data_IF_744467502954
#
_entry.id   IF_744467502954
#
_cell.length_a   1.000
_cell.length_b   1.000
_cell.length_c   1.000
_cell.angle_alpha   90.00
_cell.angle_beta   90.00
_cell.angle_gamma   90.00
#
_symmetry.space_group_name_H-M   'P 1'
#
loop_
_entity.id
_entity.type
_entity.pdbx_description
1 polymer ?
2 non-polymer ?
3 non-polymer ?
4 non-polymer ?
5 water ?
#
# COMPACT_ATOMS: atom_id res chain seq x y z
N UNK A 2 -11.77 10.11 -14.22
CA UNK A 2 -10.80 10.90 -14.95
C UNK A 2 -10.08 10.11 -16.03
N UNK A 3 -9.08 10.74 -16.65
CA UNK A 3 -8.30 10.11 -17.71
C UNK A 3 -7.27 9.13 -17.17
N UNK A 4 -6.95 8.11 -17.99
CA UNK A 4 -5.86 7.18 -17.68
C UNK A 4 -4.59 8.04 -17.66
N UNK A 5 -3.63 7.66 -16.81
CA UNK A 5 -2.40 8.42 -16.63
C UNK A 5 -1.17 7.54 -16.57
N UNK A 6 -0.05 8.07 -17.07
CA UNK A 6 1.27 7.47 -16.95
C UNK A 6 2.20 8.55 -16.36
N UNK A 7 3.51 8.29 -16.38
CA UNK A 7 4.54 9.25 -15.96
C UNK A 7 5.13 9.91 -17.22
N UNK A 8 5.55 11.19 -17.11
CA UNK A 8 6.11 11.96 -18.24
C UNK A 8 7.47 11.42 -18.67
N UNK A 9 8.24 10.91 -17.70
CA UNK A 9 9.59 10.39 -17.92
C UNK A 9 9.93 9.34 -16.89
N UNK A 10 11.05 8.63 -17.06
CA UNK A 10 11.54 7.63 -16.11
C UNK A 10 11.83 8.29 -14.76
N UNK A 11 11.31 7.71 -13.67
CA UNK A 11 11.52 8.20 -12.30
C UNK A 11 12.24 7.12 -11.51
N UNK A 12 13.31 7.49 -10.81
CA UNK A 12 14.11 6.52 -10.05
C UNK A 12 14.03 6.75 -8.55
N UNK A 13 14.09 5.65 -7.77
CA UNK A 13 14.09 5.67 -6.31
C UNK A 13 15.00 4.54 -5.85
N UNK A 14 15.64 4.71 -4.69
CA UNK A 14 16.54 3.68 -4.17
C UNK A 14 16.67 3.77 -2.66
N UNK A 15 17.02 2.65 -2.04
CA UNK A 15 17.22 2.60 -0.59
C UNK A 15 17.04 1.21 -0.05
N UNK A 16 17.12 1.09 1.27
CA UNK A 16 16.95 -0.21 1.93
C UNK A 16 15.48 -0.65 1.89
N UNK A 17 15.28 -1.96 1.84
CA UNK A 17 13.96 -2.56 1.93
C UNK A 17 13.74 -2.87 3.41
N UNK A 18 12.55 -2.58 3.94
CA UNK A 18 12.28 -2.81 5.37
C UNK A 18 12.41 -4.28 5.82
N UNK A 19 11.98 -5.22 4.96
CA UNK A 19 12.03 -6.63 5.34
C UNK A 19 13.32 -7.34 5.03
N UNK A 20 13.86 -7.16 3.81
CA UNK A 20 15.10 -7.85 3.43
C UNK A 20 16.34 -7.19 4.05
N UNK A 21 16.25 -5.87 4.32
CA UNK A 21 17.38 -5.09 4.80
C UNK A 21 18.40 -4.80 3.71
N UNK A 22 18.11 -5.23 2.47
CA UNK A 22 19.00 -5.06 1.33
C UNK A 22 18.72 -3.74 0.64
N UNK A 23 19.71 -3.21 -0.07
CA UNK A 23 19.58 -1.98 -0.85
C UNK A 23 18.98 -2.34 -2.21
N UNK A 24 17.91 -1.65 -2.64
CA UNK A 24 17.33 -1.93 -3.96
C UNK A 24 17.05 -0.66 -4.71
N UNK A 25 16.84 -0.76 -6.05
CA UNK A 25 16.57 0.41 -6.88
C UNK A 25 15.31 0.18 -7.73
N UNK A 26 14.53 1.25 -7.96
CA UNK A 26 13.31 1.24 -8.77
C UNK A 26 13.47 2.17 -9.96
N UNK A 27 12.87 1.81 -11.09
CA UNK A 27 12.79 2.67 -12.26
C UNK A 27 11.35 2.59 -12.72
N UNK A 28 10.63 3.71 -12.60
CA UNK A 28 9.23 3.77 -13.03
C UNK A 28 9.24 4.22 -14.48
N UNK A 29 8.76 3.36 -15.39
CA UNK A 29 8.76 3.62 -16.82
C UNK A 29 7.39 4.04 -17.34
N UNK A 30 7.32 5.01 -18.27
CA UNK A 30 6.01 5.34 -18.89
C UNK A 30 5.48 4.14 -19.70
N UNK A 31 4.14 4.03 -19.81
CA UNK A 31 3.48 2.97 -20.60
C UNK A 31 2.23 3.53 -21.27
N UNK A 32 1.85 2.97 -22.43
CA UNK A 32 0.69 3.40 -23.21
C UNK A 32 -0.63 2.98 -22.53
N UNK A 33 -1.77 3.52 -23.01
CA UNK A 33 -3.11 3.22 -22.51
C UNK A 33 -3.38 1.71 -22.55
N UNK A 34 -4.06 1.21 -21.52
CA UNK A 34 -4.41 -0.20 -21.39
C UNK A 34 -3.34 -1.13 -20.86
N UNK A 35 -2.13 -0.63 -20.59
CA UNK A 35 -1.05 -1.49 -20.08
C UNK A 35 -1.34 -1.99 -18.65
N UNK A 36 -1.84 -1.10 -17.80
CA UNK A 36 -2.06 -1.39 -16.40
C UNK A 36 -0.78 -1.15 -15.61
N UNK A 37 -0.83 -1.41 -14.31
CA UNK A 37 0.34 -1.28 -13.44
C UNK A 37 0.98 -2.64 -13.36
N UNK A 38 2.30 -2.72 -13.60
CA UNK A 38 3.03 -3.97 -13.49
C UNK A 38 4.46 -3.72 -13.02
N UNK A 39 5.04 -4.73 -12.40
CA UNK A 39 6.42 -4.70 -11.96
C UNK A 39 7.24 -5.46 -12.99
N UNK A 40 8.55 -5.19 -13.03
CA UNK A 40 9.45 -5.87 -13.94
C UNK A 40 10.72 -6.23 -13.20
N UNK A 41 11.08 -7.51 -13.23
CA UNK A 41 12.27 -8.01 -12.55
C UNK A 41 12.86 -9.16 -13.35
N UNK A 42 14.16 -9.09 -13.65
CA UNK A 42 14.90 -10.13 -14.39
C UNK A 42 14.16 -10.66 -15.63
N UNK A 43 13.69 -9.75 -16.48
CA UNK A 43 13.00 -10.10 -17.71
C UNK A 43 11.56 -10.55 -17.56
N UNK A 44 11.03 -10.59 -16.32
CA UNK A 44 9.67 -11.07 -16.06
C UNK A 44 8.76 -9.91 -15.68
N UNK A 45 7.56 -9.83 -16.28
CA UNK A 45 6.56 -8.84 -15.91
C UNK A 45 5.65 -9.43 -14.84
N UNK A 46 5.47 -8.71 -13.73
CA UNK A 46 4.61 -9.16 -12.63
C UNK A 46 3.48 -8.14 -12.51
N UNK A 47 2.26 -8.45 -13.01
CA UNK A 47 1.17 -7.47 -12.91
C UNK A 47 0.78 -7.18 -11.47
N UNK A 48 0.39 -5.92 -11.20
CA UNK A 48 0.00 -5.52 -9.84
C UNK A 48 -1.46 -5.92 -9.63
N UNK A 49 -1.69 -7.24 -9.55
CA UNK A 49 -3.03 -7.84 -9.43
C UNK A 49 -3.03 -8.94 -8.38
N UNK A 50 -4.19 -9.18 -7.75
CA UNK A 50 -4.36 -10.15 -6.68
C UNK A 50 -3.90 -11.59 -7.02
N UNK A 51 -4.01 -12.00 -8.30
CA UNK A 51 -3.57 -13.33 -8.78
C UNK A 51 -2.08 -13.58 -8.55
N UNK A 52 -1.30 -12.50 -8.38
CA UNK A 52 0.16 -12.55 -8.23
C UNK A 52 0.65 -12.41 -6.79
N UNK A 53 -0.28 -12.31 -5.82
CA UNK A 53 0.03 -12.23 -4.39
C UNK A 53 0.62 -13.57 -3.92
N UNK A 54 1.77 -13.55 -3.24
CA UNK A 54 2.43 -14.77 -2.75
C UNK A 54 2.64 -14.79 -1.24
N UNK A 55 2.44 -13.64 -0.59
CA UNK A 55 2.68 -13.46 0.85
C UNK A 55 1.89 -12.23 1.31
N UNK A 56 1.29 -12.30 2.51
CA UNK A 56 0.49 -11.22 3.10
C UNK A 56 0.81 -10.96 4.59
N UNK A 57 1.82 -11.65 5.17
CA UNK A 57 2.15 -11.45 6.58
C UNK A 57 3.22 -10.37 6.73
N UNK A 58 2.82 -9.19 7.25
CA UNK A 58 3.65 -7.99 7.51
C UNK A 58 3.99 -7.16 6.27
N UNK A 59 3.57 -7.64 5.09
CA UNK A 59 3.75 -6.96 3.79
C UNK A 59 2.96 -7.69 2.73
N UNK A 60 2.66 -7.03 1.63
CA UNK A 60 2.01 -7.66 0.50
C UNK A 60 3.11 -7.89 -0.53
N UNK A 61 3.35 -9.15 -0.90
CA UNK A 61 4.41 -9.51 -1.84
C UNK A 61 3.83 -10.12 -3.08
N UNK A 62 4.47 -9.84 -4.25
CA UNK A 62 4.04 -10.37 -5.55
C UNK A 62 5.10 -11.26 -6.17
N UNK A 63 4.67 -12.22 -6.97
CA UNK A 63 5.59 -13.12 -7.63
C UNK A 63 5.04 -13.65 -8.93
N UNK A 64 5.95 -13.94 -9.87
CA UNK A 64 5.62 -14.58 -11.15
C UNK A 64 6.84 -15.22 -11.76
N UNK A 65 6.69 -16.48 -12.22
CA UNK A 65 7.77 -17.23 -12.88
C UNK A 65 9.13 -17.19 -12.15
N UNK A 66 9.09 -17.38 -10.83
CA UNK A 66 10.29 -17.41 -10.01
C UNK A 66 10.89 -16.06 -9.65
N UNK A 67 10.21 -14.95 -10.00
CA UNK A 67 10.68 -13.61 -9.65
C UNK A 67 9.70 -13.03 -8.64
N UNK A 68 10.21 -12.58 -7.49
CA UNK A 68 9.41 -12.06 -6.37
C UNK A 68 9.79 -10.65 -6.01
N UNK A 69 8.80 -9.87 -5.60
CA UNK A 69 8.99 -8.50 -5.12
C UNK A 69 8.27 -8.32 -3.81
N UNK A 70 9.01 -7.99 -2.76
CA UNK A 70 8.42 -7.76 -1.44
C UNK A 70 7.96 -6.32 -1.27
N UNK A 71 6.91 -6.13 -0.43
CA UNK A 71 6.42 -4.83 0.04
C UNK A 71 5.99 -3.88 -1.08
N UNK A 72 4.99 -4.30 -1.86
CA UNK A 72 4.47 -3.49 -2.97
C UNK A 72 3.41 -2.45 -2.50
N UNK A 73 2.87 -2.60 -1.27
CA UNK A 73 1.75 -1.78 -0.78
C UNK A 73 1.86 -0.25 -0.81
N UNK A 74 3.02 0.31 -0.45
CA UNK A 74 3.21 1.76 -0.38
C UNK A 74 3.27 2.41 -1.76
N UNK A 75 4.06 1.83 -2.68
CA UNK A 75 4.14 2.35 -4.04
C UNK A 75 2.79 2.22 -4.74
N UNK A 76 2.10 1.07 -4.55
CA UNK A 76 0.77 0.89 -5.15
C UNK A 76 -0.22 1.85 -4.57
N UNK A 77 -0.13 2.15 -3.26
CA UNK A 77 -1.08 3.11 -2.68
C UNK A 77 -0.93 4.50 -3.30
N UNK A 78 0.33 4.97 -3.47
CA UNK A 78 0.63 6.26 -4.09
C UNK A 78 0.09 6.29 -5.54
N UNK A 79 0.33 5.22 -6.31
CA UNK A 79 -0.15 5.14 -7.70
C UNK A 79 -1.69 5.15 -7.75
N UNK A 80 -2.33 4.49 -6.78
CA UNK A 80 -3.80 4.44 -6.68
C UNK A 80 -4.34 5.86 -6.37
N UNK A 81 -3.72 6.55 -5.39
CA UNK A 81 -4.13 7.92 -4.99
C UNK A 81 -3.97 8.95 -6.10
N UNK A 82 -2.91 8.83 -6.91
CA UNK A 82 -2.64 9.75 -8.02
C UNK A 82 -3.32 9.31 -9.32
N UNK A 83 -3.96 8.14 -9.28
CA UNK A 83 -4.66 7.54 -10.44
C UNK A 83 -3.75 7.27 -11.64
N UNK A 84 -2.50 6.87 -11.35
CA UNK A 84 -1.54 6.44 -12.37
C UNK A 84 -2.01 5.03 -12.69
N UNK A 85 -2.38 4.79 -13.95
CA UNK A 85 -2.96 3.53 -14.38
C UNK A 85 -2.07 2.68 -15.25
N UNK A 86 -1.08 3.30 -15.91
CA UNK A 86 -0.19 2.61 -16.85
C UNK A 86 1.28 2.93 -16.58
N UNK A 87 2.01 2.00 -15.97
CA UNK A 87 3.46 2.15 -15.70
C UNK A 87 4.07 0.79 -15.51
N UNK A 88 5.39 0.73 -15.69
CA UNK A 88 6.17 -0.45 -15.37
C UNK A 88 7.15 -0.04 -14.28
N UNK A 89 7.10 -0.75 -13.15
CA UNK A 89 8.01 -0.50 -12.05
C UNK A 89 9.10 -1.54 -12.13
N UNK A 90 10.25 -1.14 -12.70
CA UNK A 90 11.39 -2.03 -12.80
C UNK A 90 12.05 -2.08 -11.43
N UNK A 91 12.30 -3.28 -10.91
CA UNK A 91 12.91 -3.49 -9.59
C UNK A 91 14.26 -4.21 -9.74
N UNK A 92 15.33 -3.55 -9.28
CA UNK A 92 16.68 -4.11 -9.25
C UNK A 92 16.89 -4.42 -7.77
N UNK A 93 16.59 -5.66 -7.40
CA UNK A 93 16.62 -6.13 -6.03
C UNK A 93 15.40 -6.98 -5.74
N UNK A 94 15.09 -7.16 -4.46
CA UNK A 94 14.03 -8.08 -4.02
C UNK A 94 12.86 -7.45 -3.31
N UNK A 95 12.90 -6.13 -3.14
CA UNK A 95 11.90 -5.41 -2.38
C UNK A 95 11.83 -3.95 -2.83
N UNK A 96 10.67 -3.32 -2.66
CA UNK A 96 10.51 -1.89 -2.91
C UNK A 96 11.21 -1.15 -1.74
N UNK A 97 12.06 -0.14 -2.02
CA UNK A 97 12.65 0.66 -0.93
C UNK A 97 11.57 1.24 0.00
N UNK A 98 11.83 1.19 1.31
CA UNK A 98 10.90 1.70 2.33
C UNK A 98 10.94 3.23 2.43
N UNK A 99 12.10 3.83 2.09
CA UNK A 99 12.36 5.26 2.22
C UNK A 99 12.12 5.70 3.69
N UNK A 100 11.33 6.74 3.96
CA UNK A 100 11.11 7.16 5.35
C UNK A 100 9.98 6.40 6.09
N UNK A 101 9.42 5.38 5.45
CA UNK A 101 8.33 4.57 5.98
C UNK A 101 6.96 5.00 5.48
N UNK A 102 6.91 6.14 4.77
CA UNK A 102 5.67 6.70 4.23
C UNK A 102 5.73 6.73 2.69
N UNK A 103 4.65 7.19 2.06
CA UNK A 103 4.60 7.30 0.61
C UNK A 103 5.03 8.67 0.10
N UNK A 104 5.48 9.57 0.99
CA UNK A 104 5.84 10.97 0.66
C UNK A 104 6.78 11.20 -0.51
N UNK A 105 7.95 10.55 -0.50
CA UNK A 105 8.93 10.71 -1.58
C UNK A 105 8.37 10.24 -2.91
N UNK A 106 7.71 9.06 -2.95
CA UNK A 106 7.07 8.55 -4.17
C UNK A 106 6.00 9.54 -4.64
N UNK A 107 5.11 9.96 -3.72
CA UNK A 107 3.99 10.87 -3.99
C UNK A 107 4.46 12.19 -4.61
N UNK A 108 5.44 12.86 -3.97
CA UNK A 108 5.94 14.15 -4.45
C UNK A 108 6.56 14.12 -5.83
N UNK A 109 7.41 13.10 -6.09
CA UNK A 109 8.10 12.93 -7.37
C UNK A 109 7.12 12.55 -8.49
N UNK A 110 6.18 11.60 -8.24
CA UNK A 110 5.21 11.16 -9.24
C UNK A 110 4.17 12.25 -9.58
N UNK A 111 3.61 12.93 -8.56
CA UNK A 111 2.63 13.99 -8.82
C UNK A 111 3.13 15.12 -9.73
N UNK A 112 4.44 15.44 -9.69
CA UNK A 112 5.04 16.47 -10.53
C UNK A 112 5.34 15.93 -11.95
N UNK A 113 5.18 14.61 -12.16
CA UNK A 113 5.52 13.96 -13.42
C UNK A 113 4.37 13.16 -14.03
N UNK A 114 3.14 13.64 -13.89
CA UNK A 114 1.96 12.96 -14.43
C UNK A 114 1.72 13.34 -15.88
N UNK A 115 1.48 12.34 -16.74
CA UNK A 115 1.11 12.57 -18.13
C UNK A 115 -0.30 12.00 -18.29
N UNK A 116 -1.28 12.88 -18.54
CA UNK A 116 -2.66 12.48 -18.78
C UNK A 116 -2.70 11.78 -20.14
N UNK A 117 -3.48 10.71 -20.24
CA UNK A 117 -3.60 9.95 -21.47
C UNK A 117 -4.94 10.16 -22.16
N UNK A 118 -5.20 9.44 -23.26
CA UNK A 118 -6.34 9.69 -24.14
C UNK A 118 -7.68 8.99 -23.90
N UNK A 119 -7.71 8.06 -22.96
CA UNK A 119 -8.87 7.25 -22.63
C UNK A 119 -9.30 7.51 -21.17
N UNK A 120 -10.58 7.34 -20.85
CA UNK A 120 -11.07 7.47 -19.47
C UNK A 120 -10.70 6.22 -18.67
N UNK A 121 -10.63 6.35 -17.35
CA UNK A 121 -10.36 5.21 -16.47
C UNK A 121 -11.63 4.38 -16.36
N UNK A 122 -11.48 3.06 -16.43
CA UNK A 122 -12.57 2.11 -16.20
C UNK A 122 -12.36 1.70 -14.73
N UNK A 123 -13.01 2.40 -13.80
CA UNK A 123 -12.83 2.10 -12.37
C UNK A 123 -13.39 0.75 -11.94
N UNK A 124 -12.82 0.16 -10.87
CA UNK A 124 -13.42 -1.02 -10.28
C UNK A 124 -14.46 -0.42 -9.34
N UNK A 125 -15.74 -0.57 -9.68
CA UNK A 125 -16.84 0.02 -8.91
C UNK A 125 -17.52 -1.04 -8.02
N UNK A 126 -17.47 -0.85 -6.67
CA UNK A 126 -18.16 -1.74 -5.72
C UNK A 126 -19.67 -1.60 -6.01
N UNK A 127 -20.32 -2.68 -6.40
CA UNK A 127 -21.73 -2.66 -6.83
C UNK A 127 -22.76 -2.96 -5.73
N UNK A 128 -22.32 -3.62 -4.65
CA UNK A 128 -23.22 -3.98 -3.54
C UNK A 128 -22.43 -4.15 -2.22
N UNK A 129 -23.09 -4.14 -1.04
CA UNK A 129 -22.35 -4.35 0.22
C UNK A 129 -21.71 -5.73 0.32
N UNK A 130 -20.58 -5.79 1.03
CA UNK A 130 -19.82 -7.03 1.27
C UNK A 130 -19.11 -6.90 2.60
N UNK A 131 -18.92 -8.02 3.30
CA UNK A 131 -18.20 -8.08 4.56
C UNK A 131 -17.29 -9.32 4.59
N UNK A 132 -16.03 -9.11 4.95
CA UNK A 132 -15.05 -10.18 5.15
C UNK A 132 -14.60 -10.12 6.60
N UNK A 133 -14.43 -11.28 7.24
CA UNK A 133 -14.04 -11.35 8.65
C UNK A 133 -12.92 -12.35 8.93
N UNK A 134 -12.17 -12.11 10.01
CA UNK A 134 -11.14 -13.00 10.51
C UNK A 134 -11.02 -12.80 12.02
N UNK A 135 -11.59 -13.72 12.81
CA UNK A 135 -11.56 -13.73 14.28
C UNK A 135 -11.48 -12.33 14.93
N UNK A 136 -12.59 -11.59 14.88
CA UNK A 136 -12.67 -10.24 15.43
C UNK A 136 -12.35 -9.15 14.44
N UNK A 137 -11.40 -9.40 13.51
CA UNK A 137 -11.00 -8.44 12.47
C UNK A 137 -12.07 -8.44 11.38
N UNK A 138 -12.38 -7.27 10.81
CA UNK A 138 -13.49 -7.14 9.88
C UNK A 138 -13.22 -6.03 8.84
N UNK A 139 -13.66 -6.25 7.58
CA UNK A 139 -13.59 -5.24 6.52
C UNK A 139 -14.89 -5.28 5.74
N UNK A 140 -15.53 -4.12 5.61
CA UNK A 140 -16.75 -4.04 4.84
C UNK A 140 -16.62 -3.01 3.73
N UNK A 141 -17.37 -3.22 2.64
CA UNK A 141 -17.37 -2.32 1.51
C UNK A 141 -18.79 -2.15 1.03
N UNK A 142 -19.08 -0.99 0.50
CA UNK A 142 -20.41 -0.67 -0.02
C UNK A 142 -20.25 0.29 -1.21
N UNK A 143 -21.25 0.44 -2.09
CA UNK A 143 -21.11 1.38 -3.21
C UNK A 143 -20.90 2.83 -2.77
N UNK A 144 -20.13 3.57 -3.57
CA UNK A 144 -19.81 5.00 -3.38
C UNK A 144 -19.21 5.53 -4.67
N UNK A 145 -19.62 6.73 -5.10
CA UNK A 145 -19.10 7.39 -6.31
C UNK A 145 -17.64 7.82 -6.08
N UNK A 146 -17.26 7.96 -4.81
CA UNK A 146 -15.94 8.39 -4.38
C UNK A 146 -15.25 7.31 -3.56
N UNK A 147 -13.92 7.24 -3.66
CA UNK A 147 -13.15 6.32 -2.82
C UNK A 147 -13.11 6.88 -1.39
N UNK A 148 -13.68 6.12 -0.43
CA UNK A 148 -13.68 6.50 0.99
C UNK A 148 -13.20 5.32 1.78
N UNK A 149 -12.21 5.53 2.63
CA UNK A 149 -11.59 4.45 3.38
C UNK A 149 -11.42 4.82 4.87
N UNK A 150 -12.08 4.05 5.74
CA UNK A 150 -12.01 4.21 7.19
C UNK A 150 -11.28 3.01 7.79
N UNK A 151 -10.34 3.27 8.70
CA UNK A 151 -9.65 2.25 9.46
C UNK A 151 -9.82 2.58 10.92
N UNK A 152 -10.19 1.57 11.70
CA UNK A 152 -10.33 1.70 13.15
C UNK A 152 -9.43 0.66 13.81
N UNK A 153 -8.55 1.15 14.68
CA UNK A 153 -7.64 0.31 15.43
C UNK A 153 -8.00 0.28 16.90
N UNK A 154 -7.60 -0.79 17.59
CA UNK A 154 -7.81 -0.95 19.02
C UNK A 154 -6.46 -1.44 19.55
N UNK A 155 -5.57 -0.47 19.82
CA UNK A 155 -4.21 -0.73 20.24
C UNK A 155 -4.08 -1.07 21.70
N UNK A 156 -3.22 -2.03 21.98
CA UNK A 156 -2.99 -2.51 23.35
C UNK A 156 -1.95 -1.66 24.12
N UNK A 157 -1.71 -0.44 23.68
CA UNK A 157 -0.77 0.44 24.37
C UNK A 157 -1.53 1.73 24.67
N UNK A 158 -0.79 2.82 25.00
CA UNK A 158 -1.34 4.14 25.32
C UNK A 158 -2.32 4.69 24.26
N UNK A 159 -2.15 4.33 22.97
CA UNK A 159 -3.03 4.77 21.88
C UNK A 159 -4.50 4.40 22.01
N UNK A 160 -4.77 3.22 22.57
CA UNK A 160 -6.13 2.71 22.73
C UNK A 160 -6.87 2.64 21.42
N UNK A 161 -8.11 3.15 21.41
CA UNK A 161 -8.97 3.15 20.21
C UNK A 161 -8.80 4.42 19.40
N UNK A 162 -8.54 4.27 18.10
CA UNK A 162 -8.47 5.43 17.19
C UNK A 162 -9.03 5.11 15.82
N UNK A 163 -9.58 6.11 15.15
CA UNK A 163 -10.26 5.95 13.87
C UNK A 163 -9.85 7.08 12.95
N UNK A 164 -9.71 6.78 11.64
CA UNK A 164 -9.40 7.77 10.60
C UNK A 164 -10.08 7.41 9.30
N UNK A 165 -10.61 8.44 8.60
CA UNK A 165 -11.25 8.30 7.29
C UNK A 165 -10.56 9.15 6.21
N UNK A 166 -10.15 8.49 5.11
CA UNK A 166 -9.64 9.14 3.92
C UNK A 166 -10.83 9.28 3.01
N UNK A 167 -10.91 10.41 2.30
CA UNK A 167 -11.85 10.70 1.22
C UNK A 167 -11.02 11.36 0.13
N UNK A 168 -11.45 11.21 -1.14
CA UNK A 168 -10.81 11.81 -2.31
C UNK A 168 -10.60 13.30 -2.11
N UNK A 169 -9.40 13.77 -2.41
CA UNK A 169 -9.02 15.16 -2.22
C UNK A 169 -8.17 15.35 -0.98
N UNK A 170 -8.13 14.33 -0.09
CA UNK A 170 -7.34 14.40 1.15
C UNK A 170 -6.11 13.46 1.12
N UNK A 171 -5.56 13.21 -0.08
CA UNK A 171 -4.39 12.34 -0.29
C UNK A 171 -3.20 12.74 0.58
N UNK A 172 -2.98 14.07 0.75
CA UNK A 172 -1.89 14.61 1.56
C UNK A 172 -1.99 14.21 3.05
N UNK A 173 -3.19 13.84 3.53
CA UNK A 173 -3.42 13.43 4.94
C UNK A 173 -2.93 12.02 5.28
N UNK A 174 -2.66 11.17 4.27
CA UNK A 174 -2.20 9.79 4.52
C UNK A 174 -0.82 9.44 3.97
N UNK A 175 -0.33 10.20 2.96
CA UNK A 175 0.95 9.96 2.28
C UNK A 175 2.21 10.19 3.15
N UNK A 176 2.07 10.89 4.28
CA UNK A 176 3.18 11.16 5.19
C UNK A 176 3.17 10.24 6.42
N UNK A 177 2.10 9.44 6.60
CA UNK A 177 1.94 8.51 7.72
C UNK A 177 2.85 7.30 7.53
N UNK A 178 3.70 7.04 8.52
CA UNK A 178 4.71 5.99 8.40
C UNK A 178 4.30 4.66 8.92
N UNK A 179 4.95 3.61 8.40
CA UNK A 179 4.80 2.24 8.90
C UNK A 179 5.19 2.26 10.39
N UNK A 180 4.59 1.36 11.16
CA UNK A 180 4.82 1.33 12.59
C UNK A 180 4.99 -0.08 13.11
N UNK A 181 5.53 -0.20 14.32
CA UNK A 181 5.75 -1.48 14.98
C UNK A 181 5.68 -1.32 16.49
N UNK A 182 5.30 -2.38 17.17
CA UNK A 182 5.23 -2.40 18.64
C UNK A 182 6.45 -3.17 19.12
N UNK A 183 7.16 -2.62 20.13
CA UNK A 183 8.40 -3.21 20.64
C UNK A 183 8.30 -4.67 21.08
N UNK A 184 7.13 -5.08 21.63
CA UNK A 184 6.91 -6.46 22.07
C UNK A 184 6.70 -7.45 20.90
N UNK A 185 6.49 -6.93 19.68
CA UNK A 185 6.28 -7.74 18.48
C UNK A 185 7.52 -7.90 17.60
N UNK A 186 8.53 -7.03 17.79
CA UNK A 186 9.76 -7.03 16.98
C UNK A 186 10.54 -8.36 16.99
N UNK A 187 10.74 -8.97 18.18
CA UNK A 187 11.45 -10.25 18.31
C UNK A 187 10.85 -11.33 17.39
N UNK A 188 9.50 -11.44 17.37
CA UNK A 188 8.80 -12.40 16.50
C UNK A 188 9.06 -12.10 15.02
N UNK A 189 8.94 -10.81 14.62
CA UNK A 189 9.13 -10.37 13.24
C UNK A 189 10.55 -10.72 12.74
N UNK A 190 11.59 -10.48 13.56
CA UNK A 190 12.98 -10.81 13.26
C UNK A 190 13.18 -12.32 13.19
N UNK A 191 12.55 -13.07 14.11
CA UNK A 191 12.63 -14.54 14.16
C UNK A 191 12.02 -15.22 12.94
N UNK A 192 11.00 -14.60 12.32
CA UNK A 192 10.34 -15.17 11.14
C UNK A 192 10.99 -14.74 9.82
N UNK A 193 12.18 -14.15 9.93
CA UNK A 193 13.01 -13.70 8.81
C UNK A 193 12.58 -12.37 8.21
N UNK A 194 11.90 -11.54 8.99
CA UNK A 194 11.40 -10.25 8.48
C UNK A 194 11.99 -9.05 9.24
N UNK A 195 11.59 -7.85 8.82
CA UNK A 195 11.98 -6.57 9.41
C UNK A 195 13.47 -6.30 9.52
N UNK A 196 14.29 -6.89 8.62
CA UNK A 196 15.76 -6.73 8.64
C UNK A 196 16.28 -5.30 8.39
N UNK A 197 15.49 -4.49 7.68
CA UNK A 197 15.86 -3.11 7.38
C UNK A 197 15.14 -2.07 8.22
N UNK A 198 14.37 -2.56 9.21
CA UNK A 198 13.58 -1.72 10.10
C UNK A 198 14.44 -0.99 11.10
N UNK A 199 14.19 0.32 11.27
CA UNK A 199 14.93 1.16 12.21
C UNK A 199 14.08 2.37 12.57
N UNK A 200 14.59 3.22 13.49
CA UNK A 200 13.90 4.45 13.88
C UNK A 200 13.89 5.49 12.76
N UNK A 201 14.68 5.25 11.68
CA UNK A 201 14.75 6.16 10.54
C UNK A 201 13.61 5.92 9.53
N UNK A 202 13.01 4.72 9.54
CA UNK A 202 11.94 4.38 8.61
C UNK A 202 10.68 3.81 9.29
N UNK A 203 10.68 3.67 10.62
CA UNK A 203 9.53 3.11 11.35
C UNK A 203 9.23 3.87 12.62
N UNK A 204 7.95 4.07 12.88
CA UNK A 204 7.47 4.65 14.13
C UNK A 204 7.39 3.46 15.10
N UNK A 205 8.29 3.42 16.09
CA UNK A 205 8.33 2.33 17.05
C UNK A 205 7.75 2.77 18.40
N UNK A 206 6.75 2.01 18.87
CA UNK A 206 6.01 2.28 20.09
C UNK A 206 6.11 1.17 21.10
N UNK A 207 6.12 1.56 22.37
CA UNK A 207 6.10 0.64 23.49
C UNK A 207 4.74 0.72 24.13
N UNK A 208 4.57 0.10 25.32
CA UNK A 208 3.30 0.14 26.06
C UNK A 208 2.92 1.58 26.45
N UNK A 209 3.90 2.39 26.87
CA UNK A 209 3.70 3.78 27.30
C UNK A 209 4.77 4.75 26.76
N UNK A 210 5.51 4.35 25.72
CA UNK A 210 6.65 5.09 25.19
C UNK A 210 6.65 5.21 23.66
N UNK A 211 7.29 6.27 23.16
CA UNK A 211 7.54 6.50 21.73
C UNK A 211 9.06 6.48 21.61
N UNK A 212 9.62 5.50 20.86
CA UNK A 212 11.07 5.37 20.71
C UNK A 212 11.68 6.48 19.85
N UNK A 213 10.97 6.89 18.80
CA UNK A 213 11.41 7.92 17.86
C UNK A 213 11.58 9.28 18.54
N UNK A 214 12.80 9.87 18.53
CA UNK A 214 13.00 11.19 19.17
C UNK A 214 12.10 12.29 18.59
N UNK A 215 11.79 12.22 17.28
CA UNK A 215 10.94 13.20 16.58
C UNK A 215 9.44 13.00 16.92
N UNK A 216 9.11 11.88 17.54
CA UNK A 216 7.76 11.54 17.93
C UNK A 216 6.85 11.23 16.76
N UNK A 217 5.54 11.32 16.97
CA UNK A 217 4.53 11.02 15.96
C UNK A 217 4.30 12.22 15.04
N UNK A 218 4.08 11.95 13.74
CA UNK A 218 3.78 13.01 12.77
C UNK A 218 2.32 13.50 12.96
N UNK A 219 1.46 12.61 13.48
CA UNK A 219 0.05 12.87 13.80
C UNK A 219 -0.29 12.01 15.02
N UNK A 220 -1.22 12.44 15.88
CA UNK A 220 -1.65 11.64 17.05
C UNK A 220 -2.21 10.26 16.65
N UNK A 221 -2.80 10.19 15.45
CA UNK A 221 -3.36 8.95 14.92
C UNK A 221 -2.56 8.46 13.69
N UNK A 222 -1.24 8.72 13.66
CA UNK A 222 -0.38 8.27 12.56
C UNK A 222 -0.56 6.76 12.22
N UNK A 223 -0.61 5.83 13.22
CA UNK A 223 -0.79 4.41 12.89
C UNK A 223 -2.04 4.07 12.07
N UNK A 224 -3.22 4.64 12.43
CA UNK A 224 -4.47 4.37 11.66
C UNK A 224 -4.45 5.05 10.28
N UNK A 225 -3.78 6.21 10.16
CA UNK A 225 -3.63 6.88 8.87
C UNK A 225 -2.76 5.98 7.97
N UNK A 226 -1.71 5.35 8.56
CA UNK A 226 -0.85 4.45 7.78
C UNK A 226 -1.61 3.20 7.36
N UNK A 227 -2.45 2.67 8.24
CA UNK A 227 -3.26 1.49 7.94
C UNK A 227 -4.26 1.78 6.81
N UNK A 228 -4.79 3.02 6.74
CA UNK A 228 -5.68 3.43 5.65
C UNK A 228 -4.86 3.40 4.34
N UNK A 229 -3.65 4.01 4.36
CA UNK A 229 -2.70 4.07 3.25
C UNK A 229 -2.35 2.63 2.75
N UNK A 230 -2.13 1.70 3.68
CA UNK A 230 -1.85 0.28 3.36
C UNK A 230 -3.01 -0.37 2.60
N UNK A 231 -4.25 -0.18 3.11
CA UNK A 231 -5.46 -0.74 2.49
C UNK A 231 -5.67 -0.19 1.09
N UNK A 232 -5.41 1.11 0.88
CA UNK A 232 -5.55 1.71 -0.47
C UNK A 232 -4.56 1.05 -1.46
N UNK A 233 -3.38 0.68 -0.98
CA UNK A 233 -2.37 -0.03 -1.78
C UNK A 233 -2.86 -1.41 -2.15
N UNK A 234 -3.35 -2.16 -1.15
CA UNK A 234 -3.89 -3.51 -1.39
C UNK A 234 -5.14 -3.48 -2.27
N UNK A 235 -5.96 -2.42 -2.16
CA UNK A 235 -7.16 -2.33 -3.02
C UNK A 235 -6.79 -2.19 -4.50
N UNK A 236 -5.63 -1.59 -4.82
CA UNK A 236 -5.18 -1.46 -6.23
C UNK A 236 -4.90 -2.81 -6.89
N UNK A 237 -4.82 -3.89 -6.10
CA UNK A 237 -4.63 -5.24 -6.62
C UNK A 237 -5.90 -5.72 -7.36
N UNK A 238 -6.98 -4.91 -7.33
CA UNK A 238 -8.18 -5.18 -8.13
C UNK A 238 -7.89 -4.87 -9.62
N UNK A 239 -6.78 -4.18 -9.91
CA UNK A 239 -6.34 -3.91 -11.27
C UNK A 239 -6.77 -2.60 -11.91
N UNK A 240 -7.54 -1.79 -11.16
CA UNK A 240 -8.01 -0.48 -11.64
C UNK A 240 -8.24 0.39 -10.42
N UNK A 241 -8.16 1.75 -10.51
CA UNK A 241 -8.51 2.58 -9.35
C UNK A 241 -9.95 2.24 -8.94
N UNK A 242 -10.20 2.25 -7.62
CA UNK A 242 -11.42 1.77 -6.99
C UNK A 242 -12.39 2.87 -6.52
N UNK A 243 -13.70 2.66 -6.77
CA UNK A 243 -14.79 3.50 -6.24
C UNK A 243 -15.63 2.63 -5.31
N UNK A 244 -15.62 2.99 -4.04
CA UNK A 244 -16.37 2.31 -3.00
C UNK A 244 -16.07 2.91 -1.64
N UNK A 245 -16.93 2.65 -0.65
CA UNK A 245 -16.75 3.12 0.72
C UNK A 245 -16.34 1.92 1.56
N UNK A 246 -15.16 1.98 2.16
CA UNK A 246 -14.57 0.90 2.95
C UNK A 246 -14.42 1.25 4.42
N UNK A 247 -14.62 0.23 5.27
CA UNK A 247 -14.46 0.32 6.71
C UNK A 247 -13.69 -0.90 7.17
N UNK A 248 -12.53 -0.69 7.78
CA UNK A 248 -11.69 -1.77 8.27
C UNK A 248 -11.52 -1.66 9.77
N UNK A 249 -11.90 -2.73 10.47
CA UNK A 249 -11.71 -2.78 11.92
C UNK A 249 -10.56 -3.77 12.15
N UNK A 250 -9.37 -3.24 12.49
CA UNK A 250 -8.18 -4.05 12.79
C UNK A 250 -7.70 -4.94 11.62
N UNK A 251 -8.01 -4.53 10.39
CA UNK A 251 -7.59 -5.28 9.21
C UNK A 251 -6.09 -5.23 8.99
N UNK A 252 -5.61 -6.17 8.21
CA UNK A 252 -4.21 -6.28 7.82
C UNK A 252 -4.16 -6.75 6.39
N UNK A 253 -2.95 -6.94 5.83
CA UNK A 253 -2.80 -7.35 4.42
C UNK A 253 -3.55 -8.63 4.06
N UNK A 254 -3.55 -9.64 4.96
CA UNK A 254 -4.25 -10.90 4.70
C UNK A 254 -5.75 -10.68 4.45
N UNK A 255 -6.42 -9.92 5.35
CA UNK A 255 -7.84 -9.62 5.23
C UNK A 255 -8.14 -8.68 4.05
N UNK A 256 -7.24 -7.71 3.78
CA UNK A 256 -7.34 -6.78 2.63
C UNK A 256 -7.37 -7.59 1.32
N UNK A 257 -6.43 -8.54 1.16
CA UNK A 257 -6.32 -9.40 -0.02
C UNK A 257 -7.54 -10.34 -0.12
N UNK A 258 -8.03 -10.83 1.03
CA UNK A 258 -9.23 -11.70 1.10
C UNK A 258 -10.43 -10.94 0.53
N UNK A 259 -10.60 -9.65 0.93
CA UNK A 259 -11.66 -8.78 0.42
C UNK A 259 -11.52 -8.57 -1.08
N UNK A 260 -10.31 -8.20 -1.52
CA UNK A 260 -9.97 -7.97 -2.93
C UNK A 260 -10.36 -9.18 -3.80
N UNK A 261 -9.96 -10.39 -3.38
CA UNK A 261 -10.28 -11.61 -4.11
C UNK A 261 -11.78 -11.88 -4.17
N UNK A 262 -12.52 -11.62 -3.06
CA UNK A 262 -13.98 -11.80 -3.05
C UNK A 262 -14.67 -10.81 -3.98
N UNK A 263 -14.22 -9.53 -3.98
CA UNK A 263 -14.76 -8.50 -4.87
C UNK A 263 -14.50 -8.85 -6.36
N UNK A 264 -13.30 -9.35 -6.67
CA UNK A 264 -12.92 -9.74 -8.03
C UNK A 264 -13.76 -10.93 -8.52
N UNK A 265 -13.92 -11.96 -7.66
CA UNK A 265 -14.71 -13.17 -7.95
C UNK A 265 -16.18 -12.80 -8.25
N UNK A 266 -16.76 -11.91 -7.43
CA UNK A 266 -18.12 -11.36 -7.54
C UNK A 266 -18.36 -10.72 -8.91
N UNK A 267 -17.37 -9.97 -9.42
CA UNK A 267 -17.45 -9.28 -10.70
C UNK A 267 -16.80 -10.05 -11.86
N UNK A 268 -16.33 -11.29 -11.58
CA UNK A 268 -15.66 -12.28 -12.46
C UNK A 268 -14.97 -11.74 -13.72
X LIG B 1 10.36 -1.54 -19.85
X LIG B 1 11.61 -1.38 -20.12
X LIG B 1 12.17 -2.35 -19.46
X LIG B 1 11.18 -3.04 -18.81
X LIG B 1 10.02 -2.51 -19.07
X LIG C 1 4.48 -3.07 8.70
X LIG C 1 3.07 -2.96 8.35
X LIG C 1 3.06 -2.21 7.03
X LIG C 1 3.37 -1.01 6.93
X LIG C 1 2.65 -3.02 6.02
X LIG C 1 2.62 -2.31 4.83
X LIG C 1 4.91 -4.08 9.59
X LIG C 1 4.11 -4.90 10.13
X LIG C 1 6.29 -4.09 9.84
X LIG C 1 7.26 -3.19 9.21
X LIG C 1 8.22 -2.65 10.23
X LIG C 1 9.02 -3.80 10.86
X LIG C 1 7.99 -4.65 11.61
X LIG C 1 6.82 -5.12 10.75
X LIG C 1 10.08 -3.32 11.85
X LIG C 1 10.85 -4.24 12.62
X LIG C 1 11.82 -3.77 13.54
X LIG C 1 12.00 -2.37 13.68
X LIG C 1 11.26 -1.47 12.94
X LIG C 1 10.33 -1.95 12.05
X LIG C 1 12.89 -1.78 14.58
X LIG C 1 13.47 -1.22 15.45
X LIG C 1 14.14 -0.54 16.50
X LIG C 1 13.55 -0.62 17.79
X LIG C 1 14.17 0.02 18.89
X LIG C 1 15.38 0.73 18.67
X LIG C 1 15.95 0.81 17.37
X LIG C 1 15.33 0.16 16.28
X LIG C 1 2.15 -2.36 9.43
X LIG C 1 2.57 -0.99 9.95
X LIG C 1 0.83 -2.24 8.84
X LIG D 1 2.52 -0.03 5.34
X LIG E 1 4.19 -12.99 11.83
#
# INVERSE_FOLDING_TARGET
>A
MGLEKTVKEKLSFEGVGIHTGEYSKLIIHPEKEGTGIRFFKNGVYIPARHEFVVHTNHSTDLGFKGQRIKTVEHILSVLHLLEITNVTIEVIGNEIPILDGSGWEFYEAIRKNILNQNREIDYFVVEEPIIVEDEGRLIKAEPSDTLEVTYEGEFKNFLGRQKFTFVEGNEEEIVLARTFAFDWEIEHIKKVGLGKGGSLKNTLVLGKDKVYNPEGLRYENEPVRHKVFDLIGDLYLLGSPVKGKFYSFRGGHSLNVKLVKELAKKQKLTR
>B hetero
1 IMD N1 C2 N3 C4 C5
>C hetero
1 P76 N1 C2 C3 O4 N5 O6 C7 O8 N9 C10 C11 C12 C13 C14 C15 C16 C17 C18 C19 C20 C21 C22 C23 C24 C25 C26 C27 C28 C29 C30 O31
>D hetero
1 ZN ZN
>E hetero
1 ZN ZN
#
